data_IF_392669447166
#
_entry.id   IF_392669447166
#
_cell.length_a   1.000
_cell.length_b   1.000
_cell.length_c   1.000
_cell.angle_alpha   90.00
_cell.angle_beta   90.00
_cell.angle_gamma   90.00
#
_symmetry.space_group_name_H-M   'P 1'
#
loop_
_entity.id
_entity.type
_entity.pdbx_description
1 polymer ?
#
# COMPACT_ATOMS: atom_id res chain seq x y z
N UNK A 1 -15.54 -9.88 -0.71
CA UNK A 1 -14.56 -10.12 -2.25
C UNK A 1 -13.43 -11.14 -1.60
N UNK A 2 -13.06 -11.93 -2.39
CA UNK A 2 -12.37 -13.26 -2.33
C UNK A 2 -11.08 -13.13 -2.66
N UNK A 3 -10.25 -11.79 -3.18
CA UNK A 3 -9.08 -11.20 -3.20
C UNK A 3 -8.50 -11.04 -2.11
N UNK A 4 -9.34 -10.66 -0.95
CA UNK A 4 -8.83 -10.09 0.35
C UNK A 4 -8.98 -11.34 1.25
N UNK A 5 -9.23 -12.43 0.68
CA UNK A 5 -9.05 -13.64 1.87
C UNK A 5 -8.05 -14.71 1.17
N UNK A 6 -7.14 -14.13 0.26
CA UNK A 6 -5.93 -14.90 -0.52
C UNK A 6 -5.24 -14.68 -0.09
N UNK A 7 -3.99 -15.89 -0.37
CA UNK A 7 -2.23 -15.39 0.27
C UNK A 7 -1.99 -14.36 -0.21
N UNK A 8 -0.74 -14.12 -0.49
CA UNK A 8 0.37 -13.02 -0.84
C UNK A 8 0.28 -13.42 -2.31
N UNK A 9 0.37 -15.02 -2.21
CA UNK A 9 1.32 -15.67 -2.99
C UNK A 9 0.19 -15.39 -4.40
N UNK A 10 -0.72 -15.56 -4.23
CA UNK A 10 -2.18 -15.93 -4.74
C UNK A 10 -2.48 -14.73 -5.79
N UNK A 11 -2.52 -13.49 -4.74
CA UNK A 11 -2.50 -12.34 -5.28
C UNK A 11 -1.44 -11.85 -6.35
N UNK A 12 0.02 -12.35 -5.66
CA UNK A 12 1.13 -11.80 -7.13
C UNK A 12 0.55 -12.71 -8.01
N UNK A 13 0.24 -13.98 -7.76
CA UNK A 13 -0.48 -14.63 -9.54
C UNK A 13 -1.49 -13.94 -9.98
N UNK A 14 -2.34 -13.64 -9.45
CA UNK A 14 -3.33 -13.13 -10.32
C UNK A 14 -2.91 -11.59 -11.05
N UNK A 15 -2.29 -11.15 -9.72
CA UNK A 15 -1.61 -9.71 -11.15
C UNK A 15 -1.17 -10.00 -11.93
N UNK A 16 -0.01 -11.01 -11.90
CA UNK A 16 0.68 -11.21 -13.15
C UNK A 16 -0.14 -12.26 -14.17
N UNK A 17 -1.20 -12.44 -14.02
CA UNK A 17 -1.87 -13.37 -15.31
C UNK A 17 -2.85 -11.83 -15.77
N UNK A 18 -2.77 -10.96 -14.80
CA UNK A 18 -3.47 -10.04 -15.50
C UNK A 18 -5.53 -10.04 -14.77
N UNK A 19 -5.40 -11.43 -13.70
CA UNK A 19 -6.89 -11.52 -13.60
C UNK A 19 -7.20 -10.47 -12.65
N UNK A 20 -6.49 -9.52 -12.27
CA UNK A 20 -6.80 -8.46 -11.12
C UNK A 20 -5.94 -7.53 -11.48
N UNK A 21 -6.37 -5.53 -11.55
CA UNK A 21 -4.92 -4.85 -11.03
C UNK A 21 -4.89 -4.32 -10.13
N UNK A 22 -3.11 -4.55 -9.89
CA UNK A 22 -3.18 -3.68 -8.38
C UNK A 22 -3.82 -2.61 -8.12
N UNK A 23 -4.36 -1.60 -9.05
CA UNK A 23 -5.16 -0.45 -8.45
C UNK A 23 -6.79 -1.27 -7.85
N UNK A 24 -7.42 -1.94 -8.92
CA UNK A 24 -8.33 -3.02 -8.07
C UNK A 24 -8.01 -3.31 -6.84
N UNK A 25 -7.04 -3.71 -6.70
CA UNK A 25 -6.65 -4.88 -5.15
C UNK A 25 -6.19 -3.69 -4.32
N UNK A 26 -5.91 -2.57 -4.53
CA UNK A 26 -5.88 -1.01 -3.41
C UNK A 26 -6.85 -0.43 -3.16
N UNK A 27 -7.78 -0.47 -3.98
CA UNK A 27 -9.40 -0.03 -3.95
C UNK A 27 -9.95 -0.61 -2.90
N UNK A 28 -9.80 -2.12 -3.12
CA UNK A 28 -10.50 -3.37 -1.87
C UNK A 28 -10.18 -2.65 -1.03
N UNK A 29 -9.21 -2.99 -0.68
CA UNK A 29 -8.24 -2.75 0.33
C UNK A 29 -8.32 -1.45 1.21
N UNK A 30 -8.83 -0.12 0.43
CA UNK A 30 -9.21 0.72 0.99
C UNK A 30 -10.26 1.12 1.87
N UNK A 31 -11.46 0.29 0.55
CA UNK A 31 -12.45 0.00 1.11
C UNK A 31 -13.07 -0.53 2.43
N UNK A 32 -11.93 -1.89 2.42
CA UNK A 32 -11.92 -2.61 3.90
C UNK A 32 -11.36 -1.88 5.05
N UNK A 33 -10.40 -0.66 5.00
CA UNK A 33 -9.96 -0.24 6.24
C UNK A 33 -10.85 0.50 5.96
N UNK A 34 -11.76 1.72 5.42
CA UNK A 34 -12.77 2.70 5.72
C UNK A 34 -13.75 2.15 6.41
N UNK A 35 -13.95 0.77 6.29
CA UNK A 35 -15.12 -0.25 7.07
C UNK A 35 -15.04 -0.31 8.60
N UNK A 36 -13.58 -0.33 8.47
CA UNK A 36 -12.87 -1.38 10.01
C UNK A 36 -11.94 0.02 10.87
N UNK A 37 -11.42 0.83 10.10
CA UNK A 37 -10.46 1.71 10.99
C UNK A 37 -11.09 2.69 11.89
N UNK A 38 -12.47 2.96 11.88
CA UNK A 38 -13.05 3.49 13.10
C UNK A 38 -13.00 2.76 14.10
N UNK A 39 -13.20 1.49 14.34
CA UNK A 39 -12.81 0.53 15.00
C UNK A 39 -11.71 0.44 16.05
N UNK A 40 -10.59 0.09 14.85
CA UNK A 40 -9.57 -0.70 14.98
C UNK A 40 -8.27 0.79 15.46
N UNK A 41 -8.38 1.55 14.33
CA UNK A 41 -7.35 2.72 14.37
C UNK A 41 -6.12 2.24 14.35
N UNK A 42 -5.82 1.74 13.92
CA UNK A 42 -4.53 1.03 13.22
C UNK A 42 -3.54 2.04 12.64
N UNK A 43 -3.92 3.24 11.57
CA UNK A 43 -3.37 3.66 10.81
C UNK A 43 -2.67 5.26 11.24
N UNK A 44 -1.52 5.31 11.32
CA UNK A 44 -1.33 7.05 11.92
C UNK A 44 -1.50 8.23 10.90
N UNK A 45 -0.84 7.03 8.94
CA UNK A 45 -0.96 7.95 7.61
C UNK A 45 -1.69 7.49 6.92
N UNK A 46 -2.21 7.57 6.85
CA UNK A 46 -3.31 7.16 5.36
C UNK A 46 -3.94 7.96 4.49
N UNK A 47 -3.04 7.82 3.29
CA UNK A 47 -3.75 8.68 2.03
C UNK A 47 -4.09 7.85 0.69
N UNK A 48 -5.16 7.53 0.67
CA UNK A 48 -5.87 6.67 -0.10
C UNK A 48 -5.38 7.38 -1.66
N UNK A 49 -5.12 8.08 -2.01
CA UNK A 49 -4.59 8.98 -3.22
C UNK A 49 -3.53 8.51 -3.47
N UNK A 50 -2.41 8.79 -2.75
CA UNK A 50 -1.45 8.33 -2.83
C UNK A 50 -1.14 6.80 -3.14
N UNK A 51 -1.68 5.87 -2.52
CA UNK A 51 -2.21 4.11 -2.54
C UNK A 51 -2.52 4.06 -4.33
N UNK A 52 -3.03 5.07 -4.58
CA UNK A 52 -4.14 4.43 -5.80
C UNK A 52 -3.16 5.07 -7.00
N UNK A 53 -2.55 6.37 -6.65
CA UNK A 53 -1.67 6.67 -8.08
C UNK A 53 -0.47 5.57 -7.99
N UNK A 54 0.38 5.30 -6.91
CA UNK A 54 1.37 4.24 -6.66
C UNK A 54 0.37 2.93 -7.41
N UNK A 55 -0.43 2.26 -7.15
CA UNK A 55 -0.94 1.23 -7.81
C UNK A 55 -1.42 1.46 -9.35
N UNK A 56 -1.78 2.47 -9.86
CA UNK A 56 -1.73 2.52 -11.70
C UNK A 56 -0.28 2.88 -11.93
N UNK A 57 0.77 3.78 -11.62
CA UNK A 57 1.81 3.76 -12.03
C UNK A 57 2.45 2.31 -12.27
N UNK A 58 2.32 0.68 -11.06
CA UNK A 58 2.38 -0.02 -10.66
C UNK A 58 1.98 -1.00 -12.36
N UNK A 59 0.93 -0.94 -12.32
CA UNK A 59 -0.27 -1.54 -13.85
C UNK A 59 0.50 -0.95 -14.88
N UNK A 60 1.12 0.31 -15.20
CA UNK A 60 1.49 0.51 -16.07
C UNK A 60 3.00 -0.34 -16.64
N UNK A 61 3.88 -0.49 -15.45
CA UNK A 61 4.83 -1.34 -15.50
C UNK A 61 4.74 -2.73 -15.70
N UNK A 62 3.35 -3.18 -15.28
CA UNK A 62 3.33 -4.35 -15.87
C UNK A 62 2.50 -4.50 -16.75
N UNK A 63 2.30 -4.09 -17.73
CA UNK A 63 2.29 -3.97 -19.50
C UNK A 63 3.60 -4.28 -20.17
N UNK A 64 4.64 -3.86 -19.44
CA UNK A 64 6.00 -3.60 -20.35
C UNK A 64 6.86 -4.61 -19.90
N UNK A 65 5.92 -5.84 -19.25
CA UNK A 65 6.56 -6.71 -18.61
C UNK A 65 7.75 -6.83 -17.73
N UNK A 66 8.14 -5.28 -16.44
CA UNK A 66 8.55 -4.91 -15.78
C UNK A 66 8.10 -5.05 -14.23
N UNK A 67 8.18 -5.94 -13.39
CA UNK A 67 7.79 -6.69 -12.40
C UNK A 67 8.20 -7.33 -10.82
N UNK A 68 8.33 -7.38 -10.42
CA UNK A 68 9.32 -8.29 -8.81
C UNK A 68 8.54 -8.78 -8.41
N UNK A 69 8.69 -9.23 -7.23
CA UNK A 69 8.06 -10.88 -6.76
C UNK A 69 6.82 -10.12 -5.64
N UNK A 70 6.70 -9.32 -5.23
CA UNK A 70 5.66 -8.67 -4.82
C UNK A 70 4.84 -7.49 -5.55
N UNK A 71 4.99 -7.27 -7.11
CA UNK A 71 4.67 -6.30 -7.41
C UNK A 71 3.07 -6.09 -7.46
N UNK A 72 2.97 -5.14 -7.42
CA UNK A 72 1.21 -4.49 -7.18
C UNK A 72 0.47 -5.08 -5.79
N UNK A 73 1.64 -5.24 -4.94
CA UNK A 73 0.52 -5.58 -3.21
C UNK A 73 1.42 -5.03 -2.38
N UNK A 74 -0.39 -4.17 -1.93
CA UNK A 74 -0.16 -3.26 -0.98
C UNK A 74 0.55 -3.45 0.29
N UNK A 75 1.12 -2.56 1.16
CA UNK A 75 2.35 -2.88 2.40
C UNK A 75 1.98 -1.76 3.77
N UNK A 76 1.55 -2.17 4.44
CA UNK A 76 1.66 -1.20 5.41
C UNK A 76 3.23 -1.10 6.31
N UNK A 77 3.52 0.37 6.53
CA UNK A 77 5.15 0.45 6.84
C UNK A 77 4.87 1.19 8.55
N UNK A 78 5.59 0.16 9.15
CA UNK A 78 4.92 0.82 10.93
C UNK A 78 5.84 2.21 10.94
N UNK A 79 5.39 2.89 12.01
CA UNK A 79 5.73 4.46 11.86
C UNK A 79 6.82 5.08 12.89
N UNK A 80 7.99 4.07 12.61
CA UNK A 80 9.15 3.87 12.87
C UNK A 80 10.30 4.34 11.78
N UNK A 81 9.63 3.88 10.65
CA UNK A 81 10.41 3.35 9.62
C UNK A 81 10.36 5.22 8.63
N UNK A 82 11.54 5.71 8.39
CA UNK A 82 11.54 6.58 7.28
C UNK A 82 11.33 6.49 6.38
N UNK A 83 9.91 7.37 5.83
CA UNK A 83 9.82 7.06 4.26
C UNK A 83 10.07 8.43 3.26
N UNK A 84 10.15 8.64 2.24
CA UNK A 84 10.33 9.52 1.37
C UNK A 84 9.06 10.55 1.71
N UNK A 85 7.71 9.50 1.24
CA UNK A 85 6.27 9.86 1.04
C UNK A 85 5.21 10.15 1.96
N UNK A 86 6.28 10.04 3.09
CA UNK A 86 4.88 10.12 4.36
C UNK A 86 5.63 10.45 5.57
N UNK A 87 5.08 11.26 6.19
CA UNK A 87 5.78 11.67 7.55
C UNK A 87 6.28 10.35 9.04
N UNK A 88 7.25 10.53 9.12
CA UNK A 88 7.53 9.44 10.30
C UNK A 88 7.71 10.26 11.52
N UNK A 89 6.45 9.44 12.78
CA UNK A 89 6.08 10.51 13.86
C UNK A 89 6.78 9.72 14.94
N UNK A 90 6.95 8.28 14.53
CA UNK A 90 8.19 7.47 15.90
C UNK A 90 6.72 7.57 17.14
N UNK A 91 5.67 7.10 16.92
CA UNK A 91 4.64 7.09 17.67
C UNK A 91 4.33 8.27 18.57
N UNK A 92 4.63 9.28 18.08
CA UNK A 92 4.72 10.61 18.89
C UNK A 92 4.13 11.88 18.88
N UNK A 93 3.55 12.77 19.32
CA UNK A 93 2.83 14.01 18.47
C UNK A 93 3.94 14.66 18.19
N UNK A 94 5.26 15.17 18.80
CA UNK A 94 6.31 15.73 18.43
C UNK A 94 7.17 15.53 17.14
N UNK A 95 6.74 14.24 16.68
CA UNK A 95 7.25 13.88 15.53
C UNK A 95 6.12 13.71 14.50
N UNK A 96 4.76 14.60 14.77
CA UNK A 96 4.16 14.10 13.90
C UNK A 96 4.24 14.30 12.48
N UNK A 97 4.19 15.72 12.00
CA UNK A 97 4.92 15.99 10.45
C UNK A 97 6.35 15.76 10.35
N UNK A 98 7.51 14.72 11.34
CA UNK A 98 8.50 14.79 10.21
C UNK A 98 8.57 14.10 9.41
N UNK A 99 9.42 14.58 8.26
CA UNK A 99 9.59 13.59 6.82
C UNK A 99 11.19 13.69 6.65
N UNK A 100 11.44 13.06 6.49
CA UNK A 100 12.50 12.06 5.68
C UNK A 100 12.80 12.44 3.86
N UNK A 101 13.67 13.29 3.76
CA UNK A 101 14.74 13.32 2.30
C UNK A 101 14.07 11.78 1.40
N UNK A 102 14.63 10.74 2.56
CA UNK A 102 15.02 9.47 1.67
C UNK A 102 14.15 8.14 2.86
N UNK A 103 13.65 7.12 1.82
CA UNK A 103 13.60 6.13 2.79
C UNK A 103 14.97 5.77 3.54
N UNK A 104 14.16 5.05 4.54
CA UNK A 104 15.48 4.43 5.18
C UNK A 104 15.79 2.61 4.14
N UNK A 105 17.14 2.19 4.30
CA UNK A 105 17.73 1.13 3.44
C UNK A 105 16.42 0.22 3.94
#
# INVERSE_FOLDING_TARGET
MSSLKTSVVEMVKSIKKGEISSEELVKNYIKEIKKKEKDVGAWEFFDEELAIAQAKKLDLLHQSGNHGDLHGIPVGVKDIFDTADMPTADGTEIHKENRSLNACP
#
